data_IF_291011305216
#
_entry.id   IF_291011305216
#
_cell.length_a   1.000
_cell.length_b   1.000
_cell.length_c   1.000
_cell.angle_alpha   90.00
_cell.angle_beta   90.00
_cell.angle_gamma   90.00
#
_symmetry.space_group_name_H-M   'P 1'
#
loop_
_entity.id
_entity.type
_entity.pdbx_description
1 polymer ?
#
# COMPACT_ATOMS: atom_id res chain seq x y z
N UNK A 1 -23.20 0.82 -7.11
CA UNK A 1 -22.36 0.52 -6.27
C UNK A 1 -21.18 -0.01 -6.52
N UNK A 2 -19.82 0.57 -6.65
CA UNK A 2 -18.60 0.29 -7.48
C UNK A 2 -17.45 0.11 -6.18
N UNK A 3 -16.32 -1.02 -5.78
CA UNK A 3 -16.22 -0.51 -5.15
C UNK A 3 -14.22 -0.28 -5.64
N UNK A 4 -13.59 0.35 -5.54
CA UNK A 4 -12.04 0.40 -5.75
C UNK A 4 -11.50 -0.49 -4.95
N UNK A 5 -10.08 -1.38 -5.52
CA UNK A 5 -9.17 -1.92 -5.13
C UNK A 5 -7.72 -0.98 -4.93
N UNK A 6 -7.30 -1.75 -3.84
CA UNK A 6 -6.26 -1.08 -3.58
C UNK A 6 -5.31 -2.12 -3.43
N UNK A 7 -4.14 -2.20 -3.79
CA UNK A 7 -3.10 -3.20 -3.71
C UNK A 7 -1.99 -2.23 -3.23
N UNK A 8 -1.32 -3.10 -1.89
CA UNK A 8 -0.49 -2.76 -1.29
C UNK A 8 1.07 -3.33 -0.93
N UNK A 9 1.93 -2.57 -0.68
CA UNK A 9 3.80 -3.89 -0.30
C UNK A 9 4.82 -3.36 0.68
N UNK A 10 5.55 -3.36 1.06
CA UNK A 10 6.52 -3.14 1.95
C UNK A 10 7.56 -3.84 1.70
N UNK A 11 9.10 -3.33 1.36
CA UNK A 11 9.66 -3.55 1.63
C UNK A 11 10.94 -3.23 2.48
N UNK A 12 11.85 -4.11 2.96
CA UNK A 12 13.09 -3.16 3.89
C UNK A 12 14.59 -3.83 3.12
N UNK A 13 15.13 -2.64 3.18
CA UNK A 13 17.14 -3.01 2.14
C UNK A 13 17.40 -4.04 3.51
N UNK A 14 18.16 -5.16 3.21
CA UNK A 14 19.14 -5.90 4.52
C UNK A 14 20.47 -5.20 5.01
N UNK A 15 21.08 -4.49 4.28
CA UNK A 15 22.06 -3.85 4.24
C UNK A 15 22.38 -2.61 5.52
N UNK A 16 20.94 -1.67 5.00
CA UNK A 16 20.85 -0.54 5.58
C UNK A 16 19.52 -0.02 6.65
N UNK A 17 18.76 -1.62 6.76
CA UNK A 17 17.23 -1.55 7.41
C UNK A 17 16.58 -0.08 6.83
N UNK A 18 16.67 0.37 5.42
CA UNK A 18 15.86 1.58 4.93
C UNK A 18 14.55 0.56 4.47
N UNK A 19 13.39 1.14 4.51
CA UNK A 19 12.24 0.48 4.29
C UNK A 19 11.63 1.08 3.59
N UNK A 20 10.72 1.33 2.12
CA UNK A 20 9.84 1.65 1.72
C UNK A 20 8.58 1.16 1.78
N UNK A 21 7.71 1.86 1.36
CA UNK A 21 5.81 1.27 0.37
C UNK A 21 6.01 1.83 -0.45
N UNK A 22 4.34 1.03 -1.04
CA UNK A 22 3.87 1.65 -1.90
C UNK A 22 2.35 0.95 -2.46
N UNK A 23 1.79 1.04 -3.15
CA UNK A 23 0.59 0.53 -3.45
C UNK A 23 -0.19 1.31 -4.60
N UNK A 24 -1.27 0.40 -5.51
CA UNK A 24 -1.74 0.60 -6.69
C UNK A 24 -3.22 0.92 -6.38
N UNK A 25 -3.85 1.11 -6.74
CA UNK A 25 -5.27 1.35 -6.95
C UNK A 25 -6.24 1.31 -8.53
N UNK A 26 -7.06 0.68 -8.37
CA UNK A 26 -7.51 0.66 -9.81
C UNK A 26 -9.42 0.82 -9.39
N UNK A 27 -9.80 1.29 -10.69
CA UNK A 27 -11.52 0.97 -10.50
C UNK A 27 -12.43 -0.46 -10.77
N UNK A 28 -13.19 -0.86 -10.56
CA UNK A 28 -14.22 -2.15 -10.69
C UNK A 28 -13.76 -2.63 -12.05
N UNK A 29 -13.73 -1.46 -13.30
CA UNK A 29 -13.21 -2.26 -14.63
C UNK A 29 -11.95 -2.35 -14.99
N UNK A 30 -10.97 -1.99 -13.78
CA UNK A 30 -9.63 -2.08 -13.72
C UNK A 30 -8.48 -1.02 -14.50
N UNK A 31 -9.62 0.40 -14.63
CA UNK A 31 -8.77 1.11 -14.86
C UNK A 31 -7.81 1.91 -13.38
N UNK A 32 -6.65 2.15 -14.17
CA UNK A 32 -5.70 2.60 -13.00
C UNK A 32 -6.39 4.20 -12.39
N UNK A 33 -6.63 4.34 -10.84
CA UNK A 33 -6.76 5.21 -10.35
C UNK A 33 -5.52 5.94 -9.95
N UNK A 34 -4.86 5.31 -9.07
CA UNK A 34 -3.55 5.74 -8.88
C UNK A 34 -2.27 4.87 -8.45
N UNK A 35 -1.09 5.12 -8.22
CA UNK A 35 0.31 4.61 -7.68
C UNK A 35 0.68 5.41 -7.14
N UNK A 36 1.68 4.90 -6.10
CA UNK A 36 2.18 5.69 -5.21
C UNK A 36 3.40 4.77 -4.55
N UNK A 37 4.45 5.84 -4.31
CA UNK A 37 5.44 5.28 -3.30
C UNK A 37 5.84 6.37 -2.33
N UNK A 38 6.41 5.59 -1.58
CA UNK A 38 7.19 6.49 0.02
C UNK A 38 8.05 5.84 0.60
N UNK A 39 9.17 6.59 0.74
CA UNK A 39 10.28 6.17 1.41
C UNK A 39 10.00 6.30 3.24
N UNK A 40 10.01 5.64 3.91
CA UNK A 40 10.14 5.80 5.40
C UNK A 40 11.27 5.62 6.05
N UNK A 41 12.32 5.49 5.73
CA UNK A 41 13.41 5.53 6.73
C UNK A 41 13.85 4.11 6.95
N UNK A 42 14.22 3.99 8.38
CA UNK A 42 14.35 2.49 9.25
C UNK A 42 12.71 2.53 9.74
N UNK A 43 12.49 1.37 9.22
CA UNK A 43 11.18 0.39 10.08
C UNK A 43 11.36 -1.15 9.30
N UNK A 44 10.46 -2.23 10.22
CA UNK A 44 10.24 -3.15 10.13
C UNK A 44 9.73 -3.95 9.22
N UNK A 45 9.69 -4.51 8.33
CA UNK A 45 8.70 -4.91 7.11
C UNK A 45 6.75 -5.11 7.34
N UNK A 46 7.05 -4.90 8.89
CA UNK A 46 5.49 -5.11 9.10
C UNK A 46 5.23 -3.44 9.24
N UNK A 47 5.92 -2.68 9.92
CA UNK A 47 5.44 -1.53 9.81
C UNK A 47 5.56 -0.34 8.05
N UNK A 48 6.57 -1.11 7.04
CA UNK A 48 6.13 -0.90 6.16
C UNK A 48 4.91 -1.34 5.18
N UNK A 49 4.30 -2.08 5.33
CA UNK A 49 3.04 -2.61 5.20
C UNK A 49 1.92 -1.58 5.49
N UNK A 50 1.59 -1.64 6.82
CA UNK A 50 0.91 -1.06 7.72
C UNK A 50 0.76 0.91 7.12
N UNK A 51 1.82 1.20 6.79
CA UNK A 51 2.29 2.55 5.82
C UNK A 51 1.37 2.62 4.72
N UNK A 52 1.92 1.93 3.95
CA UNK A 52 1.51 1.57 2.75
C UNK A 52 -0.26 1.40 2.58
N UNK A 53 -0.81 0.86 3.81
CA UNK A 53 -2.24 0.44 3.39
C UNK A 53 -2.80 1.97 3.99
N UNK A 54 -2.46 2.56 4.96
CA UNK A 54 -2.52 3.72 5.68
C UNK A 54 -2.83 5.04 4.33
N UNK A 55 -1.51 4.77 3.91
CA UNK A 55 -0.87 6.21 2.20
C UNK A 55 -2.24 5.87 1.45
N UNK A 56 -2.17 4.44 1.16
CA UNK A 56 -3.39 3.82 0.24
C UNK A 56 -5.05 3.95 0.35
N UNK A 57 -4.77 4.30 1.87
CA UNK A 57 -6.12 4.62 2.13
C UNK A 57 -6.34 6.30 2.11
N UNK A 58 -6.03 7.03 2.86
CA UNK A 58 -6.02 8.59 2.43
C UNK A 58 -5.65 9.11 1.16
N UNK A 59 -5.19 8.27 0.40
CA UNK A 59 -5.09 8.96 -1.09
C UNK A 59 -6.37 8.64 -1.42
N UNK A 60 -6.76 7.41 -1.74
CA UNK A 60 -8.43 7.17 -2.41
C UNK A 60 -9.60 7.75 -1.34
N UNK A 61 -9.35 8.30 0.26
CA UNK A 61 -10.76 8.83 0.37
C UNK A 61 -10.71 10.49 0.25
N UNK A 62 -9.07 11.33 -0.07
CA UNK A 62 -8.72 12.14 -0.23
C UNK A 62 -9.67 12.58 -1.73
N UNK A 63 -9.66 11.48 -2.43
CA UNK A 63 -10.10 11.44 -4.25
C UNK A 63 -11.95 11.29 -4.16
N UNK A 64 -12.30 11.04 -3.10
CA UNK A 64 -13.52 10.84 -2.69
C UNK A 64 -14.23 9.32 -2.96
N UNK A 65 -13.47 8.29 -2.77
CA UNK A 65 -14.01 6.93 -2.82
C UNK A 65 -13.81 6.21 -1.13
N UNK A 66 -14.88 5.85 -1.17
CA UNK A 66 -15.64 5.18 0.17
C UNK A 66 -15.86 3.61 0.53
N UNK A 67 -15.40 3.28 -0.99
CA UNK A 67 -15.99 1.59 -1.14
C UNK A 67 -14.55 0.56 -1.23
N UNK A 68 -13.39 0.79 -0.59
CA UNK A 68 -12.25 0.45 -0.99
C UNK A 68 -12.05 -1.33 -0.14
N UNK A 69 -11.55 -2.56 -1.73
CA UNK A 69 -11.16 -3.82 -0.98
C UNK A 69 -9.65 -3.27 -0.74
N UNK A 70 -8.56 -3.93 0.21
CA UNK A 70 -7.85 -3.57 0.43
C UNK A 70 -6.99 -4.87 0.05
N UNK A 71 -5.84 -5.67 -0.62
CA UNK A 71 -4.97 -6.65 -0.81
C UNK A 71 -3.37 -6.09 -0.51
N UNK A 72 -3.18 -6.52 0.47
CA UNK A 72 -1.74 -6.68 1.13
C UNK A 72 -1.25 -8.34 1.04
N UNK A 73 0.18 -8.08 0.97
CA UNK A 73 0.85 -9.41 1.15
C UNK A 73 0.23 -10.06 2.76
N UNK A 74 -0.22 -11.30 3.18
CA UNK A 74 0.13 -11.42 4.13
C UNK A 74 1.69 -12.01 4.26
N UNK A 75 1.52 -10.98 5.42
CA UNK A 75 3.37 -11.05 6.63
C UNK A 75 2.79 -12.58 6.84
N UNK A 76 3.93 -13.45 7.07
CA UNK A 76 5.13 -12.84 7.18
C UNK A 76 6.14 -13.64 6.13
N UNK A 77 6.87 -13.14 5.63
CA UNK A 77 8.26 -13.52 5.21
C UNK A 77 9.38 -13.58 6.41
N UNK A 78 9.64 -14.25 6.89
CA UNK A 78 10.42 -15.24 8.16
C UNK A 78 11.08 -15.27 7.05
N UNK A 79 12.70 -15.06 6.99
CA UNK A 79 13.98 -15.17 6.76
C UNK A 79 14.26 -15.98 8.02
#
# INVERSE_FOLDING_TARGET
DTWEYLSTGGVVARDSGYAATGGVAHDHDGNWIVRFTRFLGVCSSFEAEVWGILNGILILLNKGYRRIIIMTDNLPKFD
#
